data_IF_039416382311
#
_entry.id   IF_039416382311
#
_cell.length_a   1.000
_cell.length_b   1.000
_cell.length_c   1.000
_cell.angle_alpha   90.00
_cell.angle_beta   90.00
_cell.angle_gamma   90.00
#
_symmetry.space_group_name_H-M   'P 1'
#
loop_
_entity.id
_entity.type
_entity.pdbx_description
1 polymer ?
#
# COMPACT_ATOMS: atom_id res chain seq x y z
N UNK A 1 -21.36 13.21 -13.52
CA UNK A 1 -20.31 12.69 -12.79
C UNK A 1 -20.81 12.33 -11.63
N UNK A 2 -20.91 10.70 -11.54
CA UNK A 2 -21.43 10.45 -10.39
C UNK A 2 -20.54 10.38 -9.13
N UNK A 3 -21.16 10.37 -7.68
CA UNK A 3 -20.38 10.83 -6.66
C UNK A 3 -19.92 9.43 -6.18
N UNK A 4 -18.07 9.63 -6.29
CA UNK A 4 -17.34 8.94 -5.41
C UNK A 4 -17.69 8.77 -4.05
N UNK A 5 -17.47 7.76 -3.87
CA UNK A 5 -18.74 7.18 -2.47
C UNK A 5 -17.08 6.57 -0.99
N UNK A 6 -15.39 6.66 -1.55
CA UNK A 6 -14.81 6.10 -1.08
C UNK A 6 -13.72 7.32 -1.09
N UNK A 7 -12.87 6.77 0.12
CA UNK A 7 -11.49 7.57 0.28
C UNK A 7 -10.11 7.10 -0.77
N UNK A 8 -10.88 6.12 -1.19
CA UNK A 8 -9.66 5.10 -1.84
C UNK A 8 -9.61 5.45 -3.33
N UNK A 9 -8.40 5.03 -4.22
CA UNK A 9 -8.37 5.13 -5.32
C UNK A 9 -8.78 3.58 -6.00
N UNK A 10 -10.25 4.23 -7.08
CA UNK A 10 -10.18 2.82 -8.02
C UNK A 10 -9.14 2.10 -8.75
N UNK A 11 -9.49 0.65 -8.94
CA UNK A 11 -8.38 -0.33 -9.70
C UNK A 11 -9.25 -0.42 -11.02
N UNK A 12 -8.58 -0.99 -11.76
CA UNK A 12 -6.98 -1.82 -11.72
C UNK A 12 -5.73 -1.15 -11.58
N UNK A 13 -4.95 -1.70 -10.94
CA UNK A 13 -3.40 -1.11 -10.62
C UNK A 13 -2.63 -2.13 -11.45
N UNK A 14 -1.57 -1.62 -12.22
CA UNK A 14 -0.61 -2.47 -13.06
C UNK A 14 0.61 -1.85 -12.15
N UNK A 15 1.34 -3.42 -12.30
CA UNK A 15 2.92 -2.70 -12.36
C UNK A 15 3.67 -2.54 -13.72
N UNK A 16 4.55 -1.00 -13.98
CA UNK A 16 5.68 -1.24 -14.48
C UNK A 16 6.55 -1.66 -14.68
N UNK A 17 7.70 -1.67 -15.47
CA UNK A 17 9.08 -1.93 -15.23
C UNK A 17 9.55 -1.17 -14.18
N UNK A 18 9.24 -0.12 -13.87
CA UNK A 18 10.53 0.68 -13.35
C UNK A 18 9.89 1.55 -11.90
N UNK A 19 9.50 0.14 -11.25
CA UNK A 19 9.26 0.04 -10.14
C UNK A 19 7.76 1.70 -9.42
N UNK A 20 7.19 1.74 -10.60
CA UNK A 20 5.92 2.33 -10.91
C UNK A 20 4.52 1.46 -10.63
N UNK A 21 3.80 1.65 -9.80
CA UNK A 21 2.29 1.66 -10.32
C UNK A 21 1.50 2.36 -10.93
N UNK A 22 0.61 1.93 -12.01
CA UNK A 22 0.23 2.64 -12.61
C UNK A 22 -1.62 2.21 -13.09
N UNK A 23 -2.41 3.38 -13.42
CA UNK A 23 -3.78 2.87 -13.88
C UNK A 23 -3.95 2.19 -15.11
N UNK A 24 -5.16 1.61 -15.13
CA UNK A 24 -5.73 1.47 -16.58
C UNK A 24 -5.20 1.97 -18.04
N UNK A 25 -4.76 3.17 -17.59
CA UNK A 25 -4.29 3.67 -18.93
C UNK A 25 -2.95 4.47 -18.80
N UNK A 26 -2.33 4.14 -17.60
CA UNK A 26 -0.48 4.19 -18.36
C UNK A 26 -0.63 4.90 -16.84
N UNK A 27 -1.55 5.81 -16.48
CA UNK A 27 -1.03 6.96 -15.57
C UNK A 27 -0.20 6.20 -13.86
N UNK A 28 0.87 6.99 -13.60
CA UNK A 28 1.20 6.71 -12.23
C UNK A 28 0.52 7.03 -11.34
N UNK A 29 0.37 6.10 -9.98
CA UNK A 29 -0.58 6.15 -9.17
C UNK A 29 0.24 6.21 -8.24
N UNK A 30 1.76 5.67 -7.82
CA UNK A 30 2.42 5.58 -6.59
C UNK A 30 3.54 5.06 -7.07
N UNK A 31 5.06 5.16 -6.68
CA UNK A 31 6.08 4.65 -7.01
C UNK A 31 6.77 3.68 -5.32
N UNK A 32 7.16 2.81 -5.44
CA UNK A 32 7.92 2.28 -4.66
C UNK A 32 9.78 2.00 -4.78
N UNK A 33 10.21 2.49 -3.79
CA UNK A 33 11.57 2.94 -3.72
C UNK A 33 12.15 1.69 -2.86
N UNK A 34 13.62 1.78 -3.04
CA UNK A 34 14.35 0.86 -1.91
C UNK A 34 14.90 1.26 -1.08
N UNK A 35 14.79 2.58 -0.85
CA UNK A 35 15.55 2.55 0.48
C UNK A 35 14.46 3.34 1.34
N UNK A 36 14.47 2.75 2.62
CA UNK A 36 13.41 2.63 3.76
C UNK A 36 14.40 3.53 4.86
N UNK A 37 13.59 4.75 5.13
CA UNK A 37 13.97 5.46 6.39
C UNK A 37 13.23 5.44 6.99
N UNK A 38 14.02 5.42 8.51
CA UNK A 38 13.93 4.54 9.64
C UNK A 38 12.63 6.05 10.43
N UNK A 39 11.58 6.23 10.77
CA UNK A 39 11.27 7.31 11.53
C UNK A 39 11.91 7.82 12.94
N UNK A 40 11.73 9.17 12.97
CA UNK A 40 12.52 9.61 14.21
C UNK A 40 13.90 9.35 14.08
N UNK A 41 14.74 9.46 12.50
CA UNK A 41 16.57 9.31 12.58
C UNK A 41 17.01 10.08 12.91
N UNK A 42 16.17 11.04 12.71
CA UNK A 42 16.95 12.62 13.22
C UNK A 42 17.24 13.04 14.76
N UNK A 43 16.59 12.07 15.72
CA UNK A 43 17.35 11.85 16.94
C UNK A 43 18.81 11.34 17.05
N UNK A 44 19.06 11.02 16.43
CA UNK A 44 20.78 10.34 15.87
C UNK A 44 21.67 11.10 16.01
N UNK A 45 21.19 12.56 16.33
CA UNK A 45 22.32 13.70 16.13
C UNK A 45 23.02 13.82 14.96
N UNK A 46 22.49 13.64 14.20
CA UNK A 46 22.95 12.92 12.24
C UNK A 46 22.32 14.39 11.75
N UNK A 47 22.79 15.15 10.46
CA UNK A 47 22.35 15.76 9.57
C UNK A 47 21.50 15.42 8.43
N UNK A 48 21.81 14.29 8.04
CA UNK A 48 21.07 13.65 6.87
C UNK A 48 20.78 12.31 7.73
N UNK A 49 19.87 11.44 6.99
CA UNK A 49 19.50 9.72 7.00
C UNK A 49 20.76 9.07 6.90
N UNK A 50 21.16 9.20 5.39
CA UNK A 50 22.37 8.30 4.54
C UNK A 50 23.60 8.67 5.40
N UNK A 51 23.58 9.27 6.42
CA UNK A 51 25.55 9.28 7.28
C UNK A 51 25.08 8.10 8.45
N UNK A 52 24.17 7.12 8.19
CA UNK A 52 23.85 6.03 9.60
C UNK A 52 23.36 4.85 9.09
N UNK A 53 24.37 4.07 7.96
CA UNK A 53 23.40 3.43 7.22
C UNK A 53 23.46 2.42 7.81
N UNK A 54 21.86 1.53 8.17
CA UNK A 54 21.42 0.07 8.89
C UNK A 54 20.81 1.01 10.41
N UNK A 55 20.97 2.12 10.94
CA UNK A 55 20.33 2.54 11.62
C UNK A 55 19.23 3.95 11.53
N UNK A 56 19.99 4.52 10.49
CA UNK A 56 18.47 5.64 9.78
C UNK A 56 17.95 5.23 8.63
N UNK A 57 18.66 4.45 7.50
CA UNK A 57 17.85 3.81 6.56
C UNK A 57 18.23 2.13 6.41
N UNK A 58 17.68 1.85 5.89
CA UNK A 58 18.31 0.56 5.06
C UNK A 58 17.54 0.35 3.27
N UNK A 59 18.59 -0.19 2.40
CA UNK A 59 18.13 -0.27 1.12
C UNK A 59 17.69 -2.01 1.30
N UNK A 60 16.42 -1.80 0.44
CA UNK A 60 15.74 -3.18 0.55
C UNK A 60 16.20 -3.82 -1.77
N UNK A 61 16.33 -4.75 -1.90
CA UNK A 61 16.75 -5.61 -2.81
C UNK A 61 15.79 -5.00 -3.86
N UNK A 62 16.00 -4.92 -5.21
CA UNK A 62 14.88 -4.65 -6.18
C UNK A 62 13.90 -5.78 -6.12
N UNK A 63 14.09 -6.98 -5.71
CA UNK A 63 13.37 -8.57 -5.59
C UNK A 63 11.94 -8.05 -4.26
N UNK A 64 12.89 -7.48 -3.10
CA UNK A 64 11.63 -6.73 -2.37
C UNK A 64 10.84 -5.65 -2.71
N UNK A 65 11.64 -4.91 -3.72
CA UNK A 65 10.82 -3.98 -3.95
C UNK A 65 9.46 -4.25 -5.24
N UNK A 66 9.74 -5.18 -6.00
CA UNK A 66 9.16 -5.69 -6.72
C UNK A 66 7.87 -6.09 -6.62
N UNK A 67 8.23 -7.14 -5.53
CA UNK A 67 7.12 -7.54 -4.53
C UNK A 67 6.45 -6.83 -3.71
N UNK A 68 7.24 -5.95 -3.05
CA UNK A 68 6.08 -4.45 -2.50
C UNK A 68 5.11 -4.35 -3.91
N UNK A 69 5.74 -4.06 -5.04
CA UNK A 69 5.02 -3.61 -6.05
C UNK A 69 3.71 -4.10 -6.45
N UNK A 70 3.92 -5.66 -6.53
CA UNK A 70 3.04 -6.48 -7.17
C UNK A 70 1.89 -6.56 -5.92
N UNK A 71 2.52 -6.48 -4.08
CA UNK A 71 1.17 -6.12 -3.16
C UNK A 71 0.15 -5.09 -3.41
N UNK A 72 0.95 -3.95 -3.36
CA UNK A 72 0.30 -3.16 -3.70
C UNK A 72 -0.94 -2.63 -5.04
N UNK A 73 -0.59 -2.79 -6.10
CA UNK A 73 -1.09 -3.30 -6.97
C UNK A 73 -2.18 -4.09 -6.92
N UNK A 74 -1.91 -4.96 -6.48
CA UNK A 74 -3.51 -5.76 -6.04
C UNK A 74 -4.03 -5.50 -5.10
N UNK A 75 -4.06 -4.31 -4.41
CA UNK A 75 -5.42 -3.71 -3.58
C UNK A 75 -6.45 -3.77 -3.82
N UNK A 76 -7.00 -2.96 -5.40
CA UNK A 76 -8.41 -2.53 -5.25
C UNK A 76 -8.83 -4.59 -5.25
N UNK A 77 -8.12 -5.43 -6.02
CA UNK A 77 -9.12 -6.76 -5.90
C UNK A 77 -8.84 -7.12 -4.59
N UNK A 78 -8.14 -7.59 -3.92
CA UNK A 78 -7.89 -7.95 -2.31
C UNK A 78 -8.84 -7.35 -1.49
N UNK A 79 -9.44 -5.32 -1.54
CA UNK A 79 -10.83 -5.20 -1.58
C UNK A 79 -11.81 -5.47 -1.53
N UNK A 80 -11.84 -5.69 -3.11
CA UNK A 80 -13.26 -6.85 -3.43
C UNK A 80 -13.43 -8.14 -2.48
N UNK A 81 -12.34 -8.59 -2.91
CA UNK A 81 -12.15 -9.97 -2.25
C UNK A 81 -13.04 -10.11 -0.79
N UNK A 82 -12.50 -9.00 0.03
CA UNK A 82 -12.64 -8.66 1.34
C UNK A 82 -14.42 -8.71 1.57
N UNK A 83 -14.74 -7.78 0.79
CA UNK A 83 -16.24 -7.53 0.96
C UNK A 83 -16.87 -8.59 0.45
N UNK A 84 -16.65 -9.33 -0.34
CA UNK A 84 -17.18 -10.69 -0.72
C UNK A 84 -17.08 -11.52 0.67
N UNK A 85 -15.77 -11.69 0.92
CA UNK A 85 -15.94 -12.64 2.31
C UNK A 85 -16.89 -11.95 3.48
N UNK A 86 -17.03 -10.79 3.61
CA UNK A 86 -18.40 -10.33 4.68
C UNK A 86 -19.45 -10.44 4.08
N UNK A 87 -19.74 -10.87 3.07
CA UNK A 87 -21.34 -10.94 2.49
C UNK A 87 -21.69 -12.53 3.09
N UNK A 88 -20.72 -13.25 2.48
CA UNK A 88 -20.77 -14.33 3.02
C UNK A 88 -20.69 -14.97 4.23
N UNK A 89 -20.36 -13.85 5.23
CA UNK A 89 -20.03 -14.77 6.80
C UNK A 89 -20.31 -14.09 7.90
N UNK A 90 -20.89 -12.97 7.16
CA UNK A 90 -21.54 -11.91 8.10
C UNK A 90 -22.91 -12.59 9.14
N UNK A 91 -22.95 -12.63 10.10
CA UNK A 91 -22.23 -11.79 11.65
C UNK A 91 -21.05 -13.04 12.03
N UNK A 92 -20.62 -13.61 11.57
CA UNK A 92 -18.94 -14.10 12.28
C UNK A 92 -18.33 -13.52 13.29
N UNK A 93 -18.01 -13.73 14.15
CA UNK A 93 -16.66 -12.84 15.26
C UNK A 93 -15.16 -12.83 14.07
N UNK A 94 -14.97 -14.44 13.61
CA UNK A 94 -13.94 -14.31 12.78
C UNK A 94 -13.73 -13.44 11.72
N UNK A 95 -14.96 -12.49 11.01
CA UNK A 95 -14.86 -11.57 10.28
C UNK A 95 -14.35 -9.74 10.70
N UNK A 96 -14.50 -9.75 11.88
CA UNK A 96 -14.13 -8.62 12.55
C UNK A 96 -13.26 -7.64 12.07
N UNK A 97 -12.17 -8.40 12.18
CA UNK A 97 -10.85 -7.77 11.54
C UNK A 97 -11.01 -7.23 9.94
N UNK A 98 -11.73 -7.94 9.06
CA UNK A 98 -12.05 -7.33 7.67
C UNK A 98 -12.51 -6.75 7.77
N UNK A 99 -13.72 -6.60 8.87
CA UNK A 99 -14.65 -5.30 8.67
C UNK A 99 -13.94 -3.92 9.14
N UNK A 100 -12.96 -3.90 10.13
CA UNK A 100 -12.26 -3.11 10.51
C UNK A 100 -11.30 -2.43 9.23
N UNK A 101 -10.82 -3.19 8.80
CA UNK A 101 -10.27 -2.87 7.40
C UNK A 101 -10.66 -2.28 6.49
N UNK A 102 -12.49 -2.64 5.99
CA UNK A 102 -13.07 -2.48 5.28
C UNK A 102 -13.30 -0.86 5.45
N UNK A 103 -13.70 -0.75 6.60
CA UNK A 103 -14.12 0.24 6.98
C UNK A 103 -13.10 1.50 7.12
N UNK A 104 -11.79 1.37 7.50
CA UNK A 104 -10.86 2.10 7.35
C UNK A 104 -10.64 2.67 5.60
N UNK A 105 -10.35 1.32 5.01
CA UNK A 105 -10.52 1.93 3.20
C UNK A 105 -11.75 2.28 3.14
N UNK A 106 -12.97 2.69 3.58
CA UNK A 106 -13.92 3.41 3.42
C UNK A 106 -13.53 4.75 4.08
N UNK A 107 -12.85 4.97 4.94
CA UNK A 107 -12.58 6.27 5.38
C UNK A 107 -12.83 6.89 7.10
N UNK A 108 -13.44 5.63 7.46
CA UNK A 108 -13.78 5.68 8.80
C UNK A 108 -12.41 5.45 9.71
#
# INVERSE_FOLDING_TARGET
MGKFKGKFTPGPWECSNDFEIIDAHGFPIASVHSICIKSGWQQLGITHWAEAPNRAYIERSDDEVRANQKLISAAPEMYEALKKVLEVYDPDPAVIPIRKILRKAGGE
#
